data_IF_970267852098
#
_entry.id   IF_970267852098
#
_cell.length_a   1.000
_cell.length_b   1.000
_cell.length_c   1.000
_cell.angle_alpha   90.00
_cell.angle_beta   90.00
_cell.angle_gamma   90.00
#
_symmetry.space_group_name_H-M   'P 1'
#
loop_
_entity.id
_entity.type
_entity.pdbx_description
1 polymer ?
#
# COMPACT_ATOMS: atom_id res chain seq x y z
N UNK A 1 36.62 13.33 -34.19
CA UNK A 1 35.50 13.99 -33.03
C UNK A 1 34.39 12.58 -33.09
N UNK A 2 34.42 11.91 -32.88
CA UNK A 2 33.17 10.95 -32.06
C UNK A 2 31.89 11.85 -32.12
N UNK A 3 30.65 11.58 -32.71
CA UNK A 3 29.94 12.00 -32.55
C UNK A 3 28.78 11.68 -31.56
N UNK A 4 28.06 11.91 -30.91
CA UNK A 4 27.73 11.38 -29.26
C UNK A 4 26.55 10.42 -29.98
N UNK A 5 26.84 9.18 -29.52
CA UNK A 5 25.93 8.34 -29.36
C UNK A 5 24.65 8.43 -28.52
N UNK A 6 23.29 8.86 -30.22
CA UNK A 6 22.07 8.86 -30.06
C UNK A 6 21.71 8.10 -28.97
N UNK A 7 21.48 8.59 -27.84
CA UNK A 7 20.41 7.83 -26.77
C UNK A 7 19.27 7.88 -27.02
N UNK A 8 18.88 6.50 -27.80
CA UNK A 8 17.36 6.61 -27.65
C UNK A 8 17.00 6.56 -26.33
N UNK A 9 15.91 7.54 -26.24
CA UNK A 9 15.10 7.71 -25.36
C UNK A 9 14.25 6.55 -25.20
N UNK A 10 13.71 5.47 -24.75
CA UNK A 10 12.86 4.46 -24.10
C UNK A 10 11.53 5.06 -24.50
N UNK A 11 10.42 4.71 -25.45
CA UNK A 11 9.29 4.96 -25.20
C UNK A 11 8.55 5.10 -24.08
N UNK A 12 7.99 6.62 -23.19
CA UNK A 12 8.02 6.55 -22.56
C UNK A 12 6.41 6.30 -21.97
N UNK A 13 6.13 6.01 -23.30
CA UNK A 13 3.86 5.52 -22.84
C UNK A 13 4.47 4.01 -22.38
N UNK A 14 5.04 3.49 -23.17
CA UNK A 14 5.42 2.06 -23.04
C UNK A 14 6.34 1.56 -21.58
N UNK A 15 7.27 2.65 -20.73
CA UNK A 15 8.08 2.91 -20.06
C UNK A 15 6.40 2.45 -18.85
N UNK A 16 5.43 3.72 -18.90
CA UNK A 16 4.30 3.83 -18.01
C UNK A 16 3.55 3.02 -17.85
N UNK A 17 3.03 1.95 -19.24
CA UNK A 17 2.36 1.21 -18.96
C UNK A 17 3.04 -0.20 -18.49
N UNK A 18 4.35 -0.60 -18.40
CA UNK A 18 4.66 -1.24 -17.92
C UNK A 18 4.84 -1.57 -16.52
N UNK A 19 5.19 0.05 -16.46
CA UNK A 19 5.35 0.07 -14.58
C UNK A 19 3.99 0.05 -13.89
N UNK A 20 2.73 0.93 -14.28
CA UNK A 20 1.36 0.58 -14.08
C UNK A 20 1.05 -0.91 -13.85
N UNK A 21 0.93 -1.62 -14.87
CA UNK A 21 0.44 -3.28 -15.27
C UNK A 21 0.83 -4.28 -14.28
N UNK A 22 2.56 -4.30 -13.72
CA UNK A 22 3.19 -4.65 -12.66
C UNK A 22 2.65 -4.29 -11.50
N UNK A 23 2.16 -2.83 -11.05
CA UNK A 23 1.84 -2.20 -9.90
C UNK A 23 0.51 -2.56 -9.90
N UNK A 24 -0.10 -2.74 -10.43
CA UNK A 24 -1.70 -2.94 -10.58
C UNK A 24 -2.04 -4.43 -10.58
N UNK A 25 -0.81 -5.45 -10.26
CA UNK A 25 -0.74 -7.09 -10.01
C UNK A 25 -0.47 -6.91 -8.57
N UNK A 26 0.63 -5.98 -8.11
CA UNK A 26 1.27 -6.18 -6.96
C UNK A 26 -0.31 -5.58 -5.95
N UNK A 27 -0.85 -4.38 -6.37
CA UNK A 27 -1.53 -3.82 -5.83
C UNK A 27 -3.15 -4.82 -5.54
N UNK A 28 -3.49 -5.52 -6.25
CA UNK A 28 -4.48 -6.77 -6.15
C UNK A 28 -4.37 -7.78 -4.89
N UNK A 29 -2.93 -8.46 -5.06
CA UNK A 29 -2.14 -9.41 -4.65
C UNK A 29 -1.97 -8.67 -3.28
N UNK A 30 -2.03 -7.60 -3.03
CA UNK A 30 -1.38 -7.10 -1.46
C UNK A 30 -2.71 -6.59 -1.02
N UNK A 31 -3.65 -5.37 -1.67
CA UNK A 31 -5.01 -4.62 -0.72
C UNK A 31 -6.12 -5.66 -0.90
N UNK A 32 -5.97 -6.69 -2.24
CA UNK A 32 -7.24 -7.51 -2.48
C UNK A 32 -8.05 -6.79 -3.38
N UNK A 33 -9.01 -7.73 -4.17
CA UNK A 33 -9.62 -7.12 -5.24
C UNK A 33 -11.11 -6.37 -5.05
N UNK A 34 -11.40 -6.22 -3.89
CA UNK A 34 -12.76 -5.02 -3.42
C UNK A 34 -12.30 -4.05 -3.04
N UNK A 35 -10.84 -3.66 -2.50
CA UNK A 35 -10.91 -2.64 -2.31
C UNK A 35 -9.73 -1.98 -3.22
N UNK A 36 -9.60 -2.16 -4.65
CA UNK A 36 -8.40 -2.02 -5.41
C UNK A 36 -9.99 -1.69 -6.51
N UNK A 37 -10.55 -2.49 -6.86
CA UNK A 37 -12.01 -2.07 -7.48
C UNK A 37 -12.50 -0.92 -7.05
N UNK A 38 -12.76 -0.45 -6.12
CA UNK A 38 -13.17 0.29 -5.73
C UNK A 38 -12.66 1.59 -5.15
N UNK A 39 -11.32 1.47 -5.41
CA UNK A 39 -9.98 3.02 -5.32
C UNK A 39 -10.26 3.05 -6.83
N UNK A 40 -10.37 2.26 -7.64
CA UNK A 40 -10.16 2.66 -9.07
C UNK A 40 -11.50 2.75 -10.20
N UNK A 41 -12.67 2.49 -9.13
CA UNK A 41 -14.42 3.35 -9.93
C UNK A 41 -14.24 4.58 -9.04
N UNK A 42 -13.74 4.88 -8.02
CA UNK A 42 -14.03 6.08 -7.19
C UNK A 42 -13.28 7.07 -8.03
N UNK A 43 -11.91 6.87 -8.65
CA UNK A 43 -11.06 7.88 -9.13
C UNK A 43 -11.16 7.39 -10.32
N UNK A 44 -11.99 7.34 -11.46
CA UNK A 44 -12.20 6.86 -12.89
C UNK A 44 -12.15 8.88 -13.18
N UNK A 45 -12.49 9.55 -12.90
CA UNK A 45 -12.77 11.03 -13.07
C UNK A 45 -11.49 10.93 -14.18
N UNK A 46 -11.52 12.36 -15.03
CA UNK A 46 -10.76 13.21 -15.41
C UNK A 46 -9.66 13.59 -14.44
N UNK A 47 -10.39 13.99 -13.16
CA UNK A 47 -9.84 14.59 -12.44
C UNK A 47 -8.87 13.95 -11.63
N UNK A 48 -9.68 12.62 -10.94
CA UNK A 48 -9.08 11.76 -9.97
C UNK A 48 -8.05 10.46 -10.87
N UNK A 49 -8.38 10.41 -11.97
CA UNK A 49 -7.45 8.98 -12.80
C UNK A 49 -6.12 9.21 -12.65
N UNK A 50 -5.31 10.61 -13.07
CA UNK A 50 -4.09 11.06 -12.58
C UNK A 50 -3.32 10.60 -11.35
N UNK A 51 -4.01 10.74 -10.50
CA UNK A 51 -3.53 10.10 -8.68
C UNK A 51 -3.30 8.53 -8.91
N UNK A 52 -4.93 7.75 -9.38
CA UNK A 52 -4.77 6.63 -9.81
C UNK A 52 -3.37 5.89 -10.16
N UNK A 53 -3.02 6.19 -11.55
CA UNK A 53 -2.50 6.17 -12.47
C UNK A 53 -1.05 6.23 -11.93
N UNK A 54 -0.55 7.37 -11.19
CA UNK A 54 0.91 7.75 -10.23
C UNK A 54 1.14 6.67 -9.34
N UNK A 55 -0.31 6.65 -8.26
CA UNK A 55 0.06 5.44 -6.96
C UNK A 55 0.50 4.16 -7.50
N UNK A 56 -0.39 3.90 -8.62
CA UNK A 56 -0.15 2.56 -9.01
C UNK A 56 1.30 2.16 -9.68
N UNK A 57 1.73 3.45 -10.34
CA UNK A 57 3.04 3.14 -11.09
C UNK A 57 4.53 3.49 -9.86
N UNK A 58 4.56 4.64 -8.97
CA UNK A 58 4.91 4.89 -8.49
C UNK A 58 5.15 3.67 -7.42
N UNK A 59 3.94 4.22 -6.64
CA UNK A 59 4.19 3.04 -5.47
C UNK A 59 4.26 1.57 -5.30
N UNK A 60 3.08 1.29 -5.99
CA UNK A 60 2.91 -0.10 -6.60
C UNK A 60 4.12 -1.10 -7.51
N UNK A 61 4.49 0.05 -8.65
CA UNK A 61 5.09 -0.38 -9.59
C UNK A 61 6.34 -0.50 -9.34
N UNK A 62 6.74 0.69 -8.66
CA UNK A 62 8.65 1.04 -8.72
C UNK A 62 8.82 0.46 -7.20
N UNK A 63 8.39 0.60 -6.14
CA UNK A 63 8.47 1.06 -4.63
C UNK A 63 7.98 -0.54 -3.90
N UNK A 64 6.98 -1.04 -3.80
CA UNK A 64 6.63 -2.50 -3.81
C UNK A 64 7.20 -3.38 -4.60
N UNK A 65 7.28 -3.55 -5.91
CA UNK A 65 8.11 -4.07 -6.55
C UNK A 65 9.67 -5.01 -6.51
N UNK A 66 9.77 -4.02 -5.40
CA UNK A 66 11.95 -3.94 -5.44
C UNK A 66 12.28 -5.31 -4.03
N UNK A 67 13.00 -5.58 -4.16
CA UNK A 67 13.32 -6.99 -3.88
C UNK A 67 13.87 -6.32 -2.35
N UNK A 68 14.18 -5.39 -1.92
CA UNK A 68 15.05 -5.17 -0.62
C UNK A 68 13.96 -5.19 0.61
N UNK A 69 13.15 -5.12 0.30
CA UNK A 69 12.42 -5.74 1.93
C UNK A 69 10.86 -6.63 1.25
N UNK A 70 10.70 -7.86 2.35
CA UNK A 70 9.73 -8.24 1.75
C UNK A 70 8.27 -7.51 2.15
N UNK A 71 7.51 -7.92 1.62
CA UNK A 71 5.92 -7.14 1.31
C UNK A 71 5.02 -7.58 2.63
N UNK A 72 5.67 -8.24 3.37
CA UNK A 72 5.12 -7.84 5.16
C UNK A 72 6.10 -6.99 5.99
N UNK A 73 7.35 -6.87 5.87
CA UNK A 73 8.08 -5.69 6.22
C UNK A 73 7.71 -4.37 5.72
N UNK A 74 7.05 -4.12 4.37
CA UNK A 74 6.62 -2.89 3.77
C UNK A 74 5.06 -2.96 4.52
N UNK A 75 4.66 -3.67 4.83
CA UNK A 75 3.05 -3.13 4.99
C UNK A 75 3.14 -2.85 6.73
N UNK A 76 4.33 -3.53 7.75
CA UNK A 76 4.19 -3.27 8.99
C UNK A 76 5.03 -1.43 9.10
N UNK A 77 6.02 -1.11 7.74
CA UNK A 77 6.06 -0.43 7.87
C UNK A 77 5.13 0.82 7.88
N UNK A 78 4.22 0.75 6.97
CA UNK A 78 2.91 1.46 5.85
C UNK A 78 2.48 1.57 7.23
N UNK A 79 1.72 0.54 8.26
CA UNK A 79 1.09 0.69 9.33
C UNK A 79 1.77 1.77 10.83
N UNK A 80 2.87 1.57 10.75
CA UNK A 80 3.67 2.44 11.79
C UNK A 80 3.24 4.18 11.19
N UNK A 81 3.81 4.33 9.69
CA UNK A 81 3.76 5.72 9.31
C UNK A 81 2.32 6.15 9.24
N UNK A 82 1.40 5.25 9.04
CA UNK A 82 0.10 5.86 8.67
C UNK A 82 -0.90 5.88 9.80
N UNK A 83 -0.24 5.03 10.90
CA UNK A 83 -0.63 5.37 12.60
C UNK A 83 -0.42 7.12 12.64
N UNK A 84 1.25 6.81 12.80
CA UNK A 84 1.79 8.13 13.35
C UNK A 84 1.31 9.19 12.08
N UNK A 85 0.95 9.30 10.94
CA UNK A 85 0.54 10.57 10.51
C UNK A 85 -1.72 10.92 10.21
N UNK A 86 -1.70 9.90 11.46
CA UNK A 86 -2.95 9.64 11.57
C UNK A 86 -4.07 9.42 10.49
N UNK A 87 -3.81 8.39 9.54
CA UNK A 87 -4.55 8.14 7.76
C UNK A 87 -5.27 7.02 8.61
N UNK A 88 -6.38 7.13 9.07
CA UNK A 88 -7.41 6.38 9.55
C UNK A 88 -7.92 4.96 8.00
N UNK A 89 -8.61 5.64 7.10
CA UNK A 89 -8.97 4.76 5.98
C UNK A 89 -7.83 4.00 5.08
N UNK A 90 -6.30 4.86 5.59
CA UNK A 90 -5.35 4.06 4.17
C UNK A 90 -4.51 3.22 5.80
N UNK A 91 -4.64 3.20 6.75
CA UNK A 91 -4.42 2.71 8.00
C UNK A 91 -4.63 1.43 7.72
N UNK A 92 -6.25 1.45 7.86
CA UNK A 92 -7.43 0.23 7.75
C UNK A 92 -7.28 -0.63 6.63
N UNK A 93 -6.97 -0.08 5.25
CA UNK A 93 -6.63 -0.58 4.17
C UNK A 93 -5.22 -1.56 4.43
N UNK A 94 -4.21 -1.22 4.94
CA UNK A 94 -2.95 -1.83 5.13
C UNK A 94 -3.02 -2.41 6.32
N UNK A 95 -3.67 -2.43 7.24
CA UNK A 95 -4.25 -3.38 8.13
C UNK A 95 -4.18 -4.88 7.68
N UNK A 96 -5.58 -4.48 6.44
CA UNK A 96 -5.82 -5.66 5.63
C UNK A 96 -4.87 -6.43 4.67
N UNK A 97 -3.92 -5.26 4.29
CA UNK A 97 -2.90 -5.63 3.47
C UNK A 97 -1.61 -6.40 4.07
N UNK A 98 -1.43 -6.49 5.05
CA UNK A 98 -0.48 -6.81 6.38
C UNK A 98 -0.79 -7.99 6.53
N UNK A 99 -1.52 -8.32 7.08
CA UNK A 99 -2.79 -9.98 6.98
C UNK A 99 -2.25 -10.88 6.19
N UNK A 100 -2.95 -9.88 4.77
CA UNK A 100 -2.50 -10.66 2.82
C UNK A 100 -1.36 -11.21 2.50
N UNK A 101 -0.26 -10.25 3.24
CA UNK A 101 1.27 -10.30 3.18
C UNK A 101 1.79 -11.51 4.11
N UNK A 102 1.28 -12.13 4.96
CA UNK A 102 1.39 -13.41 6.33
C UNK A 102 1.28 -12.11 8.04
N UNK A 103 1.05 -11.26 8.09
CA UNK A 103 1.58 -10.49 9.03
C UNK A 103 0.99 -10.94 9.99
N UNK A 104 0.87 -11.33 11.12
CA UNK A 104 0.20 -12.16 12.84
C UNK A 104 -0.37 -10.79 13.00
N UNK A 105 -1.60 -11.02 14.09
CA UNK A 105 -2.10 -10.07 14.99
C UNK A 105 -0.90 -9.25 15.62
N UNK A 106 -0.14 -10.26 16.34
CA UNK A 106 0.60 -10.14 17.42
C UNK A 106 1.83 -8.90 16.63
N UNK A 107 2.27 -8.68 15.42
CA UNK A 107 3.34 -8.29 14.71
C UNK A 107 2.73 -7.16 14.26
N UNK A 108 1.42 -6.96 14.08
CA UNK A 108 0.50 -5.97 13.73
C UNK A 108 0.32 -5.29 15.25
N UNK A 109 -0.11 -5.97 16.25
CA UNK A 109 0.20 -5.33 17.67
C UNK A 109 1.60 -4.32 18.11
N UNK A 110 2.32 -5.00 17.76
CA UNK A 110 3.67 -4.76 18.28
C UNK A 110 4.58 -3.47 17.50
N UNK A 111 3.86 -3.44 16.55
CA UNK A 111 3.70 -2.31 15.26
C UNK A 111 3.35 -1.41 15.85
N UNK A 112 2.16 -1.22 16.01
CA UNK A 112 1.33 0.09 16.61
C UNK A 112 1.79 0.44 18.01
N UNK A 113 1.94 -0.67 19.13
CA UNK A 113 2.72 -0.28 20.20
C UNK A 113 4.03 0.64 20.06
N UNK A 114 5.22 0.28 19.13
CA UNK A 114 6.28 1.01 18.70
C UNK A 114 5.73 2.53 18.18
N UNK A 115 4.53 2.35 17.16
CA UNK A 115 4.25 3.77 17.19
C UNK A 115 4.33 4.54 18.02
N UNK A 116 2.78 4.22 18.93
CA UNK A 116 2.35 4.76 20.07
C UNK A 116 3.89 5.64 20.99
N UNK A 117 4.47 4.67 21.39
CA UNK A 117 5.54 5.30 22.13
C UNK A 117 6.48 6.39 21.06
N UNK A 118 6.82 5.95 20.04
CA UNK A 118 7.72 7.24 19.26
C UNK A 118 6.48 8.51 18.90
N UNK A 119 5.83 7.88 18.47
CA UNK A 119 4.75 9.33 17.69
C UNK A 119 3.46 9.58 18.59
N UNK A 120 3.39 9.21 19.92
CA UNK A 120 1.99 9.90 20.44
C UNK A 120 1.18 8.73 20.83
N UNK A 121 0.39 8.20 22.62
CA UNK A 121 -0.33 7.79 22.82
C UNK A 121 -1.52 8.14 22.19
N UNK A 122 -1.68 9.14 21.78
CA UNK A 122 -3.57 9.18 20.79
C UNK A 122 -3.58 8.77 19.15
N UNK A 123 -2.29 8.80 19.05
CA UNK A 123 -2.13 8.33 17.41
C UNK A 123 -2.09 6.51 17.89
N UNK A 124 -1.60 5.90 18.71
CA UNK A 124 -1.31 4.68 19.27
C UNK A 124 -3.07 4.16 19.21
N UNK A 125 -3.57 4.73 20.22
CA UNK A 125 -5.01 4.10 20.71
C UNK A 125 -6.22 4.36 19.60
N UNK A 126 -5.86 5.20 18.80
CA UNK A 126 -7.02 5.15 17.01
C UNK A 126 -6.43 3.98 16.35
N UNK A 127 -5.21 3.97 15.80
CA UNK A 127 -4.28 2.95 15.38
C UNK A 127 -4.82 1.50 15.99
N UNK A 128 -5.20 1.51 17.27
CA UNK A 128 -5.53 0.14 17.92
C UNK A 128 -7.07 -0.24 17.75
N UNK A 129 -7.78 0.74 17.44
CA UNK A 129 -9.41 0.83 17.40
C UNK A 129 -9.06 0.24 16.16
N UNK A 130 -9.07 1.19 14.83
CA UNK A 130 -8.82 0.93 13.07
C UNK A 130 -7.89 -0.54 13.22
N UNK A 131 -7.30 -0.81 13.96
CA UNK A 131 -7.00 -2.69 13.51
C UNK A 131 -7.87 -3.92 14.17
N UNK A 132 -8.19 -3.22 15.13
CA UNK A 132 -8.80 -4.53 15.78
C UNK A 132 -10.28 -4.34 14.84
N UNK A 133 -11.26 -3.55 14.60
CA UNK A 133 -11.60 -3.32 13.45
C UNK A 133 -11.58 -4.41 12.37
N UNK A 134 -10.49 -4.07 11.48
CA UNK A 134 -10.32 -4.64 10.27
C UNK A 134 -10.19 -6.19 10.69
N UNK A 135 -9.02 -6.65 11.88
CA UNK A 135 -8.89 -8.00 11.86
C UNK A 135 -9.83 -8.61 12.42
N UNK A 136 -11.32 -8.30 13.34
CA UNK A 136 -12.12 -8.61 13.75
C UNK A 136 -13.20 -9.03 12.02
N UNK A 137 -13.54 -8.29 11.41
CA UNK A 137 -14.09 -8.09 10.20
C UNK A 137 -13.27 -9.15 9.04
N UNK A 138 -12.33 -9.11 9.18
CA UNK A 138 -11.41 -10.33 8.28
C UNK A 138 -11.41 -11.80 8.69
N UNK A 139 -11.39 -11.83 9.70
CA UNK A 139 -11.72 -12.98 11.11
C UNK A 139 -13.19 -13.53 10.71
N UNK A 140 -14.39 -12.93 10.65
CA UNK A 140 -15.67 -12.77 10.48
C UNK A 140 -15.85 -13.22 8.93
N UNK A 141 -14.91 -12.79 7.94
CA UNK A 141 -15.21 -13.17 6.73
C UNK A 141 -14.59 -14.52 5.84
N UNK A 142 -13.67 -15.00 7.07
CA UNK A 142 -12.73 -16.42 6.75
C UNK A 142 -13.64 -17.48 7.15
N UNK A 143 -14.92 -16.94 8.11
CA UNK A 143 -16.28 -18.24 8.71
C UNK A 143 -17.14 -18.44 7.90
N UNK A 144 -17.35 -17.67 7.27
CA UNK A 144 -18.52 -17.62 6.11
C UNK A 144 -17.89 -19.01 4.63
#
# INVERSE_FOLDING_TARGET
MTSPSSITVPDEAAAHKTLYEKGLKIRYEVAGPAYVDAALAGGSSTFARPMQELVTEACWGSVWARPGLERKQRSLLNIAMLCALNRGPELAAHVRGAVNNGASEVEIRETLLQAAIYCGMPAGIEGFKIAEKVIRTMNEEKKQ
#
